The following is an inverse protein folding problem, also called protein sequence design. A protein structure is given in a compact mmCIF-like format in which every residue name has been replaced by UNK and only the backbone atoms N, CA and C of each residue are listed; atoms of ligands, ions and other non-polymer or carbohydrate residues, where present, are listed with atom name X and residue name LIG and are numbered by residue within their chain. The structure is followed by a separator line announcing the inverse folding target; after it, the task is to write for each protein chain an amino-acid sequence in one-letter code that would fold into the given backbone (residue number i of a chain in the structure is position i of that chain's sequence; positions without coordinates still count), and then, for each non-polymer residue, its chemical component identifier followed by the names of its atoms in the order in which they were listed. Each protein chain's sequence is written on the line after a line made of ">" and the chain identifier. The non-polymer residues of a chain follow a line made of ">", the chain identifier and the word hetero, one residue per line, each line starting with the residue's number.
data_IF_885630486734
#
_entry.id   IF_885630486734
#
_cell.length_a   1.000
_cell.length_b   1.000
_cell.length_c   1.000
_cell.angle_alpha   90.00
_cell.angle_beta   90.00
_cell.angle_gamma   90.00
#
_symmetry.space_group_name_H-M   'P 1'
#
loop_
_entity.id
_entity.type
_entity.pdbx_description
1 polymer ?
#
# COMPACT_ATOMS: atom_id res chain seq x y z
N UNK A 1 10.30 -11.22 -1.90
CA UNK A 1 9.96 -10.66 -3.51
C UNK A 1 9.88 -9.09 -3.52
N UNK A 2 9.84 -8.61 -1.81
CA UNK A 2 10.13 -6.96 -2.28
C UNK A 2 11.58 -6.38 -1.99
N UNK A 3 12.76 -7.37 -1.59
CA UNK A 3 13.78 -7.69 -1.89
C UNK A 3 14.15 -7.34 -3.24
N UNK A 4 14.04 -7.79 -4.33
CA UNK A 4 14.36 -7.25 -5.61
C UNK A 4 14.04 -6.02 -6.06
N UNK A 5 13.10 -5.56 -5.26
CA UNK A 5 12.28 -4.22 -6.34
C UNK A 5 13.01 -3.37 -6.78
N UNK A 6 13.81 -2.62 -5.47
CA UNK A 6 14.78 -1.54 -5.84
C UNK A 6 15.87 -1.62 -6.99
N UNK A 7 16.17 -3.14 -6.89
CA UNK A 7 16.90 -3.58 -8.46
C UNK A 7 16.47 -3.64 -9.64
N UNK A 8 14.84 -4.14 -9.88
CA UNK A 8 14.48 -3.87 -10.65
C UNK A 8 13.82 -2.24 -11.41
N UNK A 9 13.37 -1.74 -10.48
CA UNK A 9 13.10 -0.28 -10.36
C UNK A 9 14.16 0.55 -11.47
N UNK A 10 15.52 0.46 -10.68
CA UNK A 10 16.55 0.44 -10.96
C UNK A 10 16.69 0.44 -12.71
N UNK A 11 16.09 -0.87 -13.25
CA UNK A 11 16.57 -1.59 -14.46
C UNK A 11 16.18 -0.89 -15.48
N UNK A 12 15.16 -0.37 -15.37
CA UNK A 12 14.54 0.63 -16.04
C UNK A 12 15.07 1.96 -16.84
N UNK A 13 15.00 1.80 -17.96
CA UNK A 13 15.22 2.61 -18.87
C UNK A 13 15.06 3.87 -19.02
N UNK A 14 15.38 5.35 -19.14
CA UNK A 14 14.42 6.59 -19.86
C UNK A 14 15.01 8.07 -19.03
N UNK A 15 14.98 8.90 -20.12
CA UNK A 15 15.41 9.92 -19.37
C UNK A 15 14.29 11.41 -19.16
N UNK A 16 12.89 10.83 -19.57
CA UNK A 16 11.91 11.99 -19.52
C UNK A 16 10.88 11.98 -18.65
N UNK A 17 11.07 10.93 -17.36
CA UNK A 17 10.47 10.34 -16.48
C UNK A 17 9.20 9.40 -16.85
N UNK A 18 9.42 8.60 -18.04
CA UNK A 18 8.89 7.29 -18.56
C UNK A 18 9.84 6.19 -18.47
N UNK A 19 10.05 5.43 -17.08
CA UNK A 19 10.99 4.33 -17.60
C UNK A 19 10.43 2.78 -18.00
N UNK A 20 10.77 2.75 -18.90
CA UNK A 20 10.46 1.19 -19.89
C UNK A 20 11.55 0.12 -19.39
N UNK A 21 10.85 -0.60 -18.89
CA UNK A 21 11.38 -2.12 -18.65
C UNK A 21 12.03 -3.02 -19.91
N UNK A 22 12.83 -3.35 -20.35
CA UNK A 22 13.22 -4.22 -21.33
C UNK A 22 13.25 -5.57 -21.65
N UNK A 23 12.05 -6.07 -21.94
CA UNK A 23 11.72 -7.61 -21.74
C UNK A 23 13.36 -7.63 -22.17
N UNK A 24 14.66 -8.15 -22.50
CA UNK A 24 15.48 -8.54 -22.55
C UNK A 24 16.41 -8.46 -21.00
N UNK A 25 16.36 -7.17 -20.70
CA UNK A 25 16.78 -7.42 -19.14
C UNK A 25 16.53 -7.87 -18.52
N UNK A 26 14.88 -7.96 -18.45
CA UNK A 26 14.07 -8.79 -17.60
C UNK A 26 14.76 -10.25 -17.31
N UNK A 27 14.41 -11.04 -18.97
CA UNK A 27 14.98 -12.36 -19.13
C UNK A 27 16.39 -12.54 -18.22
N UNK A 28 17.34 -11.82 -19.02
CA UNK A 28 18.24 -11.93 -18.29
C UNK A 28 18.36 -11.85 -16.19
N UNK A 29 17.08 -11.48 -15.30
CA UNK A 29 17.32 -11.72 -14.10
C UNK A 29 17.40 -13.24 -13.54
N UNK A 30 17.56 -13.55 -12.26
CA UNK A 30 17.89 -14.90 -12.03
C UNK A 30 17.08 -14.51 -10.51
N UNK A 31 16.30 -15.44 -10.76
CA UNK A 31 15.07 -15.94 -9.56
C UNK A 31 15.81 -17.13 -8.92
N UNK A 32 15.20 -17.26 -7.08
CA UNK A 32 14.77 -18.49 -6.60
C UNK A 32 14.01 -19.30 -7.40
N UNK A 33 14.20 -20.63 -8.01
CA UNK A 33 13.27 -21.22 -7.90
C UNK A 33 13.14 -22.27 -6.80
N UNK A 34 12.14 -22.80 -5.79
CA UNK A 34 12.05 -23.31 -4.74
C UNK A 34 11.25 -24.50 -5.47
N UNK A 35 11.29 -25.98 -5.11
CA UNK A 35 10.17 -26.96 -5.31
C UNK A 35 8.87 -26.58 -4.63
N UNK A 36 8.07 -26.79 -5.43
CA UNK A 36 6.35 -26.80 -4.94
C UNK A 36 6.02 -26.37 -3.90
N UNK A 37 6.63 -27.88 -3.18
CA UNK A 37 5.72 -27.79 -1.89
C UNK A 37 6.00 -26.69 -1.02
N UNK A 38 7.56 -26.45 -0.99
CA UNK A 38 8.24 -25.14 -0.48
C UNK A 38 7.54 -24.05 -1.03
N UNK A 39 7.27 -23.68 -1.83
CA UNK A 39 6.63 -22.23 -2.43
C UNK A 39 5.20 -22.59 -1.73
N UNK A 40 4.14 -23.75 -1.75
CA UNK A 40 2.76 -23.81 -1.90
C UNK A 40 3.14 -23.38 0.11
N UNK A 41 3.39 -23.65 0.82
CA UNK A 41 3.48 -23.62 2.39
C UNK A 41 3.87 -22.34 2.35
N UNK A 42 5.22 -21.79 1.80
CA UNK A 42 5.68 -20.13 1.85
C UNK A 42 4.19 -18.87 1.47
N UNK A 43 3.52 -19.72 0.44
CA UNK A 43 2.24 -18.92 -0.09
C UNK A 43 1.22 -18.55 0.98
N UNK A 44 0.97 -19.66 1.59
CA UNK A 44 -0.30 -20.16 2.26
C UNK A 44 0.50 -19.61 3.84
N UNK A 45 1.71 -19.19 3.79
CA UNK A 45 1.81 -18.84 5.50
C UNK A 45 2.09 -17.17 5.53
N UNK A 46 2.10 -16.51 3.98
CA UNK A 46 2.29 -15.53 3.87
C UNK A 46 1.13 -14.17 3.41
N UNK A 47 0.31 -15.21 2.63
CA UNK A 47 -1.04 -14.97 1.65
C UNK A 47 -1.58 -13.88 3.01
N UNK A 48 -1.81 -14.54 4.07
CA UNK A 48 -2.54 -13.15 5.01
C UNK A 48 -2.14 -12.12 5.32
N UNK A 49 -1.08 -11.89 5.64
CA UNK A 49 -0.02 -10.69 5.93
C UNK A 49 -0.15 -10.09 4.82
N UNK A 50 -0.04 -10.52 3.21
CA UNK A 50 -0.24 -9.51 1.82
C UNK A 50 -1.63 -9.20 2.09
N UNK A 51 -2.53 -9.96 2.25
CA UNK A 51 -3.93 -9.62 2.24
C UNK A 51 -4.44 -8.14 2.90
N UNK A 52 -3.54 -8.74 4.27
CA UNK A 52 -3.87 -7.09 5.30
C UNK A 52 -2.91 -6.22 5.34
N UNK A 53 -1.87 -6.65 4.40
CA UNK A 53 -1.20 -5.18 3.89
C UNK A 53 -1.99 -4.11 2.89
N UNK A 54 -2.54 -5.04 1.71
CA UNK A 54 -3.63 -4.46 0.84
C UNK A 54 -4.53 -3.84 1.26
N UNK A 55 -4.82 -4.52 1.68
CA UNK A 55 -6.34 -3.92 2.74
C UNK A 55 -6.03 -2.25 3.69
N UNK A 56 -4.90 -2.44 4.80
CA UNK A 56 -4.86 -1.24 5.22
C UNK A 56 -3.99 -0.45 4.00
N UNK A 57 -3.31 -0.22 3.39
CA UNK A 57 -3.05 0.99 2.71
C UNK A 57 -4.07 0.98 1.94
N UNK A 58 -5.25 0.65 1.44
CA UNK A 58 -6.53 0.96 0.87
C UNK A 58 -7.34 1.94 1.95
N UNK A 59 -7.47 0.86 3.16
CA UNK A 59 -8.26 1.92 4.05
C UNK A 59 -7.28 3.50 4.36
N UNK A 60 -6.10 3.40 4.47
CA UNK A 60 -5.28 4.67 4.81
C UNK A 60 -5.78 5.65 3.66
N UNK A 61 -5.49 5.17 2.30
CA UNK A 61 -5.66 5.72 0.98
C UNK A 61 -7.31 6.20 1.52
N UNK A 62 -8.41 5.97 1.93
CA UNK A 62 -10.10 6.15 2.22
C UNK A 62 -9.47 7.34 3.54
N UNK A 63 -8.92 6.95 4.43
CA UNK A 63 -9.14 7.58 5.32
C UNK A 63 -8.27 9.27 5.24
N UNK A 64 -7.47 9.06 4.33
CA UNK A 64 -6.27 10.52 3.52
C UNK A 64 -7.53 11.54 3.01
N UNK A 65 -8.13 10.39 2.01
CA UNK A 65 -9.33 10.62 1.20
C UNK A 65 -10.12 11.44 2.25
N UNK A 66 -11.17 11.22 3.55
CA UNK A 66 -11.77 11.41 3.97
C UNK A 66 -11.55 12.89 4.70
N UNK A 67 -10.28 12.58 5.14
CA UNK A 67 -9.77 14.27 5.68
C UNK A 67 -9.30 14.82 5.26
N UNK A 68 -8.67 14.72 3.70
CA UNK A 68 -8.56 15.95 3.11
C UNK A 68 -9.97 16.75 2.52
N UNK A 69 -11.16 16.12 2.19
CA UNK A 69 -12.65 16.23 2.30
C UNK A 69 -13.53 17.37 3.20
N UNK A 70 -13.05 16.41 4.28
CA UNK A 70 -13.84 17.42 5.57
C UNK A 70 -13.19 17.93 6.05
N UNK A 71 -11.52 18.13 6.69
CA UNK A 71 -10.83 19.12 6.75
C UNK A 71 -11.48 20.42 6.67
N UNK A 72 -11.30 21.04 5.45
CA UNK A 72 -11.82 22.61 4.59
C UNK A 72 -13.35 22.80 4.88
N UNK A 73 -13.92 21.63 4.92
CA UNK A 73 -15.59 22.03 4.96
C UNK A 73 -15.72 22.38 6.57
N UNK A 74 -14.64 21.87 7.52
CA UNK A 74 -14.71 21.46 8.77
C UNK A 74 -13.94 23.32 9.25
N UNK A 75 -13.55 23.83 8.53
CA UNK A 75 -12.65 24.81 8.44
C UNK A 75 -13.38 26.54 8.19
N UNK A 76 -14.13 26.08 6.71
CA UNK A 76 -14.73 26.82 6.38
C UNK A 76 -16.62 27.56 6.80
N UNK A 77 -16.79 26.67 7.77
CA UNK A 77 -17.92 25.99 8.43
C UNK A 77 -18.89 25.56 7.78
N UNK A 78 -19.11 25.12 6.76
CA UNK A 78 -19.65 24.43 6.21
C UNK A 78 -20.48 23.58 6.79
N UNK A 79 -19.36 22.21 7.64
CA UNK A 79 -20.30 21.37 8.29
C UNK A 79 -19.61 21.82 9.55
N UNK A 80 -20.56 21.68 10.62
CA UNK A 80 -20.79 21.41 12.08
C UNK A 80 -20.97 20.74 12.70
N UNK A 81 -20.27 20.20 13.58
CA UNK A 81 -20.29 18.97 14.57
C UNK A 81 -21.03 19.56 15.29
N UNK A 82 -21.82 18.86 15.76
CA UNK A 82 -22.95 18.61 17.42
C UNK A 82 -21.69 18.61 18.85
N UNK A 83 -21.58 19.26 19.96
CA UNK A 83 -21.06 19.05 20.39
C UNK A 83 -21.43 17.72 21.46
N UNK A 84 -22.39 16.77 21.56
CA UNK A 84 -23.36 15.31 22.18
C UNK A 84 -22.55 14.69 21.21
N UNK A 85 -21.56 14.64 19.96
CA UNK A 85 -21.51 13.33 18.94
C UNK A 85 -19.87 13.11 19.42
N UNK A 86 -18.74 13.92 19.86
CA UNK A 86 -17.56 13.87 20.53
C UNK A 86 -17.14 12.96 21.05
N UNK A 87 -17.79 12.20 22.23
CA UNK A 87 -17.18 11.21 22.80
C UNK A 87 -16.70 10.15 22.38
N UNK A 88 -17.22 9.20 21.44
CA UNK A 88 -16.49 8.14 21.52
C UNK A 88 -14.82 7.78 20.79
N UNK A 89 -13.75 9.15 21.11
CA UNK A 89 -12.35 9.29 20.48
C UNK A 89 -11.66 8.80 21.79
N UNK A 90 -12.00 9.11 22.97
CA UNK A 90 -11.58 8.26 24.47
C UNK A 90 -11.63 7.24 25.10
N UNK A 91 -12.67 6.23 24.55
CA UNK A 91 -13.12 5.38 24.66
C UNK A 91 -11.73 4.20 24.49
N UNK A 92 -11.67 4.16 22.98
CA UNK A 92 -10.97 3.37 22.23
C UNK A 92 -9.27 3.18 22.95
N UNK A 93 -9.06 3.99 24.14
CA UNK A 93 -7.40 3.80 24.89
C UNK A 93 -7.27 3.15 26.57
N UNK A 94 -8.87 2.83 26.68
CA UNK A 94 -8.64 1.90 28.17
C UNK A 94 -9.01 0.39 27.61
#
# INVERSE_FOLDING_TARGET
>A
MLSLEALIERLGEGSTGQTELSRKILSEQFVVLPPFDIAEKAERSFKSFSEKQVSNRQQNSELIKLRDTLLPKLISGDLRISDSEVDTADEVLA
#
